data_IF_822639011953
#
_entry.id   IF_822639011953
#
_cell.length_a   1.000
_cell.length_b   1.000
_cell.length_c   1.000
_cell.angle_alpha   90.00
_cell.angle_beta   90.00
_cell.angle_gamma   90.00
#
_symmetry.space_group_name_H-M   'P 1'
#
loop_
_entity.id
_entity.type
_entity.pdbx_description
1 polymer ?
#
# COMPACT_ATOMS: atom_id res chain seq x y z
N UNK A 1 3.53 -11.20 9.93
CA UNK A 1 3.27 -10.64 8.34
C UNK A 1 4.22 -9.52 8.54
N UNK A 2 5.14 -9.28 7.77
CA UNK A 2 5.89 -8.06 7.30
C UNK A 2 5.94 -7.11 6.59
N UNK A 3 5.90 -5.98 6.17
CA UNK A 3 6.33 -5.25 5.14
C UNK A 3 7.47 -4.65 5.14
N UNK A 4 8.30 -4.55 4.38
CA UNK A 4 9.68 -3.48 4.57
C UNK A 4 9.11 -2.87 3.11
N UNK A 5 10.15 -1.35 3.17
CA UNK A 5 9.81 -0.17 2.44
C UNK A 5 11.34 0.27 2.17
N UNK A 6 12.23 -0.39 1.29
CA UNK A 6 13.48 0.70 1.02
C UNK A 6 13.78 1.21 -0.15
N UNK A 7 14.54 1.88 -0.71
CA UNK A 7 15.51 2.73 -1.55
C UNK A 7 14.83 1.57 -2.98
N UNK A 8 14.91 0.36 -2.81
CA UNK A 8 14.60 -0.43 -4.06
C UNK A 8 13.44 -0.83 -4.77
N UNK A 9 12.86 -1.12 -3.38
CA UNK A 9 11.13 -1.25 -3.68
C UNK A 9 10.15 -1.85 -2.29
N UNK A 10 9.22 -2.00 -2.67
CA UNK A 10 8.67 -2.23 -1.51
C UNK A 10 8.54 -4.32 -1.44
N UNK A 11 8.88 -5.33 -0.19
CA UNK A 11 8.72 -6.09 0.02
C UNK A 11 7.49 -6.45 1.20
N UNK A 12 6.33 -7.61 0.67
CA UNK A 12 5.72 -8.08 1.47
C UNK A 12 6.06 -9.92 2.13
N UNK A 13 6.19 -9.78 3.51
CA UNK A 13 6.04 -11.14 3.89
C UNK A 13 5.39 -11.86 4.76
N UNK A 14 4.67 -12.44 3.71
CA UNK A 14 3.66 -13.81 4.72
C UNK A 14 4.78 -14.67 5.36
N UNK A 15 4.37 -15.83 6.25
CA UNK A 15 4.97 -17.17 6.54
C UNK A 15 5.56 -17.91 6.07
N UNK A 16 5.26 -18.15 4.56
CA UNK A 16 5.33 -19.11 3.67
C UNK A 16 5.32 -18.10 1.86
N UNK A 17 5.52 -16.55 1.88
CA UNK A 17 5.46 -16.35 0.56
C UNK A 17 6.63 -14.77 0.88
N UNK A 18 7.24 -14.71 0.38
CA UNK A 18 8.11 -13.31 -0.12
C UNK A 18 7.83 -12.68 -1.02
N UNK A 19 7.17 -11.39 -1.55
CA UNK A 19 6.77 -10.84 -2.82
C UNK A 19 7.60 -9.26 -2.61
N UNK A 20 8.31 -9.46 -3.54
CA UNK A 20 9.33 -8.02 -3.90
C UNK A 20 8.95 -7.30 -4.93
N UNK A 21 8.29 -6.39 -5.09
CA UNK A 21 8.34 -5.24 -6.07
C UNK A 21 8.88 -3.71 -6.33
N UNK A 22 10.08 -3.76 -7.08
CA UNK A 22 10.96 -2.48 -6.88
C UNK A 22 10.12 -1.31 -7.63
N UNK A 23 10.42 -0.07 -7.08
CA UNK A 23 9.93 0.95 -7.51
C UNK A 23 9.40 0.98 -9.15
N UNK A 24 10.54 1.11 -9.98
CA UNK A 24 10.34 1.22 -10.90
C UNK A 24 9.92 0.85 -11.78
N UNK A 25 9.12 -0.73 -11.07
CA UNK A 25 8.23 -1.34 -11.98
C UNK A 25 6.57 -1.35 -11.50
N UNK A 26 6.30 -0.85 -10.31
CA UNK A 26 4.91 -0.15 -10.19
C UNK A 26 4.30 0.64 -10.97
N UNK A 27 3.09 -0.07 -11.35
CA UNK A 27 2.15 0.77 -12.28
C UNK A 27 1.37 1.11 -11.83
N UNK A 28 0.57 0.94 -10.68
CA UNK A 28 -0.42 0.92 -9.99
C UNK A 28 -0.57 1.02 -8.14
N UNK A 29 -0.69 1.89 -7.60
CA UNK A 29 -0.67 1.50 -6.70
C UNK A 29 -2.38 2.67 -5.93
N UNK A 30 -3.08 1.65 -5.44
CA UNK A 30 -4.73 1.90 -5.15
C UNK A 30 -4.85 1.91 -3.87
N UNK A 31 -5.50 1.98 -3.14
CA UNK A 31 -6.62 2.04 -1.57
C UNK A 31 -8.12 1.20 -1.89
N UNK A 32 -8.10 0.56 -1.69
CA UNK A 32 -9.52 -0.03 -2.29
C UNK A 32 -10.32 -0.62 -1.02
N UNK A 33 -11.41 -0.47 -1.32
CA UNK A 33 -12.40 -0.85 0.48
C UNK A 33 -12.90 -2.11 -0.44
N UNK A 34 -12.67 -3.32 0.62
CA UNK A 34 -12.99 -4.77 0.52
C UNK A 34 -14.10 -5.68 1.07
N UNK A 35 -14.73 -6.15 0.46
CA UNK A 35 -15.66 -6.99 1.24
C UNK A 35 -15.14 -8.60 1.37
N UNK A 36 -14.95 -9.08 2.42
CA UNK A 36 -15.00 -10.27 3.04
C UNK A 36 -15.84 -11.31 3.82
N UNK A 37 -16.67 -11.55 3.24
CA UNK A 37 -17.96 -12.50 3.35
C UNK A 37 -19.03 -11.20 4.61
N UNK A 38 -18.41 -11.40 6.05
CA UNK A 38 -19.70 -10.01 6.33
C UNK A 38 -18.53 -8.87 7.30
N UNK A 39 -17.65 -8.92 6.82
CA UNK A 39 -16.42 -7.71 7.13
C UNK A 39 -15.70 -7.00 5.64
N UNK A 40 -16.04 -5.74 6.45
CA UNK A 40 -15.28 -5.08 4.79
C UNK A 40 -13.54 -4.84 5.77
N UNK A 41 -12.60 -4.21 4.80
CA UNK A 41 -11.59 -3.56 5.36
C UNK A 41 -11.15 -3.30 3.98
N UNK A 42 -10.13 -2.09 4.02
CA UNK A 42 -8.87 -0.81 3.47
C UNK A 42 -7.93 -2.09 2.91
N UNK A 43 -7.75 -2.62 1.89
CA UNK A 43 -6.79 -3.15 1.27
C UNK A 43 -5.79 -2.35 0.00
N UNK A 44 -5.08 -2.24 0.39
CA UNK A 44 -3.64 -1.32 0.04
C UNK A 44 -2.99 -2.28 -1.16
N UNK A 45 -3.11 -1.78 -2.78
CA UNK A 45 -2.45 -2.74 -4.00
C UNK A 45 -1.61 -2.21 -3.98
N UNK A 46 -0.42 -3.25 -4.71
CA UNK A 46 0.70 -2.24 -5.64
C UNK A 46 0.79 -3.70 -6.42
N UNK A 47 0.20 -2.96 -7.73
CA UNK A 47 0.48 -3.51 -8.77
C UNK A 47 1.67 -3.30 -9.56
N UNK A 48 2.31 -4.08 -10.28
CA UNK A 48 3.47 -4.29 -10.90
C UNK A 48 3.08 -4.52 -12.62
N UNK A 49 4.08 -3.97 -13.43
CA UNK A 49 4.64 -4.00 -14.85
C UNK A 49 4.13 -5.35 -15.16
N UNK A 50 4.86 -6.57 -14.08
CA UNK A 50 4.52 -7.56 -14.75
C UNK A 50 3.36 -8.53 -13.90
N UNK A 51 2.30 -8.04 -13.70
CA UNK A 51 1.41 -8.70 -13.03
C UNK A 51 1.90 -9.04 -11.41
N UNK A 52 2.70 -8.66 -11.16
CA UNK A 52 3.00 -9.11 -9.49
C UNK A 52 2.10 -8.06 -8.75
N UNK A 53 1.44 -8.56 -7.54
CA UNK A 53 0.43 -7.85 -7.16
C UNK A 53 0.85 -8.08 -5.29
N UNK A 54 1.17 -6.72 -4.79
CA UNK A 54 0.93 -6.91 -3.26
C UNK A 54 0.29 -6.74 -2.32
N UNK A 55 -0.63 -6.86 -2.27
CA UNK A 55 -1.85 -6.59 -1.25
C UNK A 55 -1.80 -6.90 0.09
N UNK A 56 -1.96 -5.63 0.96
CA UNK A 56 -2.09 -5.77 2.38
C UNK A 56 -3.54 -5.29 3.32
N UNK A 57 -3.95 -5.39 3.82
CA UNK A 57 -5.16 -5.06 4.92
C UNK A 57 -4.46 -3.88 5.51
N UNK A 58 -5.17 -2.85 5.49
CA UNK A 58 -4.50 -1.39 6.28
C UNK A 58 -4.60 -1.62 7.97
N UNK A 59 -6.01 -2.59 8.43
CA UNK A 59 -6.23 -2.60 9.90
C UNK A 59 -5.24 -3.51 10.61
N UNK A 60 -3.84 -4.10 9.54
CA UNK A 60 -3.02 -5.04 10.40
C UNK A 60 -1.76 -3.72 10.47
N UNK A 61 -1.99 -2.57 10.24
CA UNK A 61 -0.93 -1.71 10.40
C UNK A 61 -1.48 -0.39 11.34
N UNK A 62 -0.25 0.25 11.81
CA UNK A 62 -0.82 1.44 13.18
C UNK A 62 -1.02 2.09 12.01
N UNK A 63 -1.55 3.62 12.08
CA UNK A 63 -1.53 5.13 11.71
C UNK A 63 -0.63 5.76 10.87
N UNK A 64 0.47 5.40 11.61
CA UNK A 64 1.90 6.20 11.83
C UNK A 64 2.72 5.32 10.97
N UNK A 65 3.16 3.95 10.48
CA UNK A 65 3.46 3.01 10.00
C UNK A 65 2.72 2.88 8.23
N UNK A 66 1.23 3.33 8.46
CA UNK A 66 0.33 3.56 7.00
C UNK A 66 0.83 4.88 6.15
N UNK A 67 0.84 5.91 7.44
CA UNK A 67 1.27 7.48 7.17
C UNK A 67 2.73 7.29 6.53
N UNK A 68 3.97 6.61 6.76
CA UNK A 68 5.30 6.28 6.58
C UNK A 68 5.51 5.85 5.55
N UNK A 69 4.69 4.54 4.99
CA UNK A 69 4.68 3.56 4.12
C UNK A 69 4.06 4.98 2.60
N UNK A 70 2.95 5.48 2.80
CA UNK A 70 2.41 6.57 2.18
C UNK A 70 3.15 8.04 1.59
N UNK A 71 4.36 8.16 2.53
CA UNK A 71 5.21 9.42 2.05
C UNK A 71 6.06 8.50 1.50
N UNK A 72 6.56 7.00 1.60
CA UNK A 72 7.96 6.62 0.88
C UNK A 72 7.08 6.20 -0.24
N UNK A 73 6.31 6.03 -0.36
CA UNK A 73 5.10 5.66 -2.18
C UNK A 73 4.88 7.03 -2.51
N UNK A 74 5.03 7.77 -2.53
CA UNK A 74 4.37 9.17 -2.64
C UNK A 74 5.80 9.99 -2.99
N UNK A 75 7.29 9.95 -2.34
CA UNK A 75 8.16 10.24 -2.68
C UNK A 75 8.63 9.67 -3.80
N UNK A 76 8.78 8.08 -3.96
CA UNK A 76 9.63 7.33 -4.82
C UNK A 76 8.71 6.57 -5.93
N UNK A 77 7.59 7.17 -5.71
CA UNK A 77 6.51 6.93 -7.14
C UNK A 77 6.32 8.05 -7.98
N UNK A 78 6.27 7.38 -9.26
CA UNK A 78 5.71 8.87 -10.30
C UNK A 78 4.43 8.88 -9.75
N UNK A 79 3.93 10.47 -9.65
CA UNK A 79 2.64 10.63 -9.57
C UNK A 79 1.36 10.50 -10.14
N UNK A 80 1.75 9.91 -11.97
CA UNK A 80 0.29 9.54 -12.18
C UNK A 80 0.17 7.57 -11.82
N UNK A 81 1.29 7.33 -11.25
CA UNK A 81 1.23 5.89 -10.71
C UNK A 81 -0.24 5.55 -8.98
N UNK A 82 0.11 6.90 -8.77
CA UNK A 82 -0.65 6.84 -7.45
C UNK A 82 -1.61 7.21 -7.25
N UNK A 83 -2.79 6.60 -6.52
CA UNK A 83 -4.16 7.22 -6.00
C UNK A 83 -3.90 8.29 -5.55
N UNK A 84 -5.19 9.62 -5.63
CA UNK A 84 -5.59 10.56 -4.22
C UNK A 84 -5.47 10.24 -3.05
N UNK A 85 -6.35 9.03 -2.93
CA UNK A 85 -6.42 8.45 -1.16
C UNK A 85 -4.87 8.16 -0.67
N UNK A 86 -4.02 8.06 -1.16
CA UNK A 86 -2.65 7.76 -0.67
C UNK A 86 -1.72 8.62 -0.61
N UNK A 87 -1.98 9.13 -1.51
CA UNK A 87 -1.71 11.23 -1.26
C UNK A 87 -2.20 12.21 0.06
N UNK A 88 -3.42 11.52 0.08
CA UNK A 88 -4.31 12.09 1.47
C UNK A 88 -3.77 11.23 2.77
N UNK A 89 -3.50 9.81 2.56
CA UNK A 89 -2.92 9.25 3.69
C UNK A 89 -1.49 9.71 4.18
N UNK A 90 -0.73 10.24 3.16
CA UNK A 90 0.86 10.44 3.21
C UNK A 90 0.82 12.08 4.20
N UNK A 91 -0.24 12.75 3.74
CA UNK A 91 -0.66 13.91 4.62
C UNK A 91 -1.44 13.63 5.60
N UNK A 92 -1.27 12.21 6.46
CA UNK A 92 -1.91 11.93 7.56
C UNK A 92 -3.59 11.90 8.05
N UNK A 93 -4.21 12.07 6.69
CA UNK A 93 -5.93 11.89 6.61
C UNK A 93 -6.25 10.93 5.85
N UNK A 94 -6.99 9.91 7.02
CA UNK A 94 -7.48 8.39 6.65
C UNK A 94 -8.51 8.43 6.10
N UNK A 95 -9.12 7.21 5.30
CA UNK A 95 -10.63 7.89 5.01
C UNK A 95 -11.24 7.33 5.15
N UNK A 96 -10.89 6.05 5.97
CA UNK A 96 -11.82 5.92 7.01
C UNK A 96 -11.92 5.26 8.22
N UNK A 97 -11.37 6.62 8.54
CA UNK A 97 -11.99 7.27 10.19
C UNK A 97 -12.26 8.82 9.89
N UNK A 98 -14.39 8.66 9.80
CA UNK A 98 -14.48 9.50 9.61
C UNK A 98 -14.58 10.81 11.16
N UNK A 99 -13.44 11.75 11.13
CA UNK A 99 -13.29 13.14 12.33
C UNK A 99 -14.80 13.56 11.68
#
# INVERSE_FOLDING_TARGET
MSITVDNEGIEYRIIFKKISVPWKEIQLTKLAFEFHGKSGDFIWHFISNQNKVINFSTGYFSKNDLRLIAEVVVSKCPEHVIQGKIKEVSQGKFPWYVF
#
